data_IF_851477428405
#
_entry.id   IF_851477428405
#
_cell.length_a   1.000
_cell.length_b   1.000
_cell.length_c   1.000
_cell.angle_alpha   90.00
_cell.angle_beta   90.00
_cell.angle_gamma   90.00
#
_symmetry.space_group_name_H-M   'P 1'
#
loop_
_entity.id
_entity.type
_entity.pdbx_description
1 polymer ?
#
# COMPACT_ATOMS: atom_id res chain seq x y z
N UNK A 1 117.58 -28.08 -55.63
CA UNK A 1 116.16 -28.14 -54.91
C UNK A 1 116.07 -27.85 -53.77
N UNK A 2 116.69 -27.83 -52.88
CA UNK A 2 116.26 -27.28 -51.46
C UNK A 2 115.43 -25.99 -51.32
N UNK A 3 116.17 -24.67 -52.25
CA UNK A 3 115.32 -23.63 -52.19
C UNK A 3 114.01 -23.49 -52.40
N UNK A 4 113.51 -24.59 -53.16
CA UNK A 4 112.04 -24.87 -53.93
C UNK A 4 110.99 -25.61 -53.32
N UNK A 5 112.11 -26.69 -51.98
CA UNK A 5 111.32 -27.36 -51.29
C UNK A 5 111.12 -25.95 -50.14
N UNK A 6 111.92 -25.28 -49.95
CA UNK A 6 111.74 -23.74 -48.87
C UNK A 6 110.54 -23.19 -49.14
N UNK A 7 110.57 -23.32 -50.17
CA UNK A 7 109.69 -21.81 -51.12
C UNK A 7 108.33 -22.56 -50.97
N UNK A 8 107.86 -24.15 -50.83
CA UNK A 8 106.80 -24.94 -51.22
C UNK A 8 106.25 -24.98 -49.52
N UNK A 9 107.30 -25.12 -48.76
CA UNK A 9 107.14 -25.40 -47.25
C UNK A 9 106.74 -23.93 -46.70
N UNK A 10 107.00 -22.75 -47.33
CA UNK A 10 106.93 -22.07 -46.74
C UNK A 10 105.41 -20.97 -46.97
N UNK A 11 105.27 -21.57 -48.65
CA UNK A 11 103.96 -21.60 -49.06
C UNK A 11 102.86 -22.41 -48.07
N UNK A 12 102.98 -23.56 -47.96
CA UNK A 12 102.27 -24.44 -47.14
C UNK A 12 101.60 -23.54 -45.76
N UNK A 13 102.85 -23.14 -44.99
CA UNK A 13 102.36 -22.76 -44.04
C UNK A 13 101.86 -21.03 -43.99
N UNK A 14 101.92 -20.49 -45.44
CA UNK A 14 101.01 -19.42 -45.18
C UNK A 14 99.62 -19.65 -45.69
N UNK A 15 99.46 -20.62 -46.41
CA UNK A 15 97.85 -21.42 -46.39
C UNK A 15 97.38 -21.97 -45.40
N UNK A 16 98.45 -22.65 -44.36
CA UNK A 16 97.46 -22.96 -43.29
C UNK A 16 97.18 -21.89 -42.46
N UNK A 17 98.02 -20.68 -41.66
CA UNK A 17 97.82 -19.70 -41.02
C UNK A 17 96.69 -18.57 -41.68
N UNK A 18 96.54 -18.27 -43.48
CA UNK A 18 95.17 -18.10 -43.87
C UNK A 18 93.98 -18.42 -43.50
N UNK A 19 94.20 -20.22 -43.94
CA UNK A 19 93.20 -20.71 -43.15
C UNK A 19 92.36 -20.82 -41.99
N UNK A 20 93.23 -20.66 -40.99
CA UNK A 20 93.00 -20.41 -39.47
C UNK A 20 92.14 -18.78 -39.46
N UNK A 21 93.25 -17.58 -40.10
CA UNK A 21 92.50 -16.71 -39.83
C UNK A 21 91.36 -16.89 -40.57
N UNK A 22 90.85 -16.99 -41.79
CA UNK A 22 89.80 -17.27 -42.70
C UNK A 22 88.17 -18.05 -41.49
N UNK A 23 88.75 -19.11 -40.82
CA UNK A 23 87.82 -19.84 -39.81
C UNK A 23 87.59 -19.00 -38.42
N UNK A 24 88.63 -18.29 -38.23
CA UNK A 24 88.20 -17.58 -36.75
C UNK A 24 86.95 -16.69 -37.41
N UNK A 25 87.65 -15.79 -38.70
CA UNK A 25 87.07 -14.77 -39.04
C UNK A 25 85.43 -14.85 -39.80
N UNK A 26 84.98 -16.34 -39.86
CA UNK A 26 83.80 -17.11 -39.91
C UNK A 26 82.69 -17.37 -38.52
N UNK A 27 83.85 -17.62 -37.54
CA UNK A 27 83.53 -18.15 -35.92
C UNK A 27 82.57 -16.74 -35.84
N UNK A 28 83.88 -15.69 -35.84
CA UNK A 28 83.11 -14.35 -35.17
C UNK A 28 82.01 -13.97 -35.90
N UNK A 29 81.90 -13.86 -37.25
CA UNK A 29 80.51 -13.68 -37.97
C UNK A 29 79.31 -14.56 -37.41
N UNK A 30 79.65 -15.73 -37.94
CA UNK A 30 78.42 -16.56 -36.96
C UNK A 30 78.20 -16.26 -35.73
N UNK A 31 79.02 -15.64 -34.63
CA UNK A 31 78.64 -15.46 -33.48
C UNK A 31 77.81 -14.30 -33.43
N UNK A 32 77.83 -13.26 -34.40
CA UNK A 32 77.62 -11.82 -34.21
C UNK A 32 76.20 -12.00 -35.24
N UNK A 33 76.23 -12.89 -36.33
CA UNK A 33 74.85 -13.42 -36.47
C UNK A 33 73.74 -13.97 -35.51
N UNK A 34 74.01 -14.68 -34.83
CA UNK A 34 73.38 -14.95 -33.54
C UNK A 34 72.86 -14.22 -32.41
N UNK A 35 73.61 -13.55 -32.60
CA UNK A 35 73.55 -12.18 -30.76
C UNK A 35 71.89 -11.66 -31.66
N UNK A 36 72.38 -11.12 -33.12
CA UNK A 36 71.82 -10.47 -34.09
C UNK A 36 70.04 -11.25 -34.04
N UNK A 37 70.07 -12.59 -33.84
CA UNK A 37 68.97 -13.26 -34.05
C UNK A 37 67.95 -13.20 -33.31
N UNK A 38 68.80 -13.70 -31.56
CA UNK A 38 68.33 -13.50 -30.31
C UNK A 38 67.40 -11.80 -30.00
N UNK A 39 68.47 -10.89 -30.25
CA UNK A 39 67.87 -9.41 -30.34
C UNK A 39 66.97 -8.94 -30.85
N UNK A 40 66.70 -10.04 -32.20
CA UNK A 40 65.35 -9.68 -33.18
C UNK A 40 64.54 -10.47 -32.56
N UNK A 41 64.35 -11.59 -31.78
CA UNK A 41 63.28 -12.57 -30.92
C UNK A 41 62.77 -11.50 -30.12
N UNK A 42 63.61 -11.32 -29.10
CA UNK A 42 63.24 -10.12 -27.79
C UNK A 42 63.04 -9.27 -28.55
N UNK A 43 62.92 -8.44 -29.23
CA UNK A 43 62.65 -7.03 -29.74
C UNK A 43 60.80 -7.62 -30.37
N UNK A 44 60.89 -9.14 -31.06
CA UNK A 44 59.53 -9.19 -31.34
C UNK A 44 58.78 -9.76 -29.94
N UNK A 45 59.33 -10.37 -29.04
CA UNK A 45 58.37 -11.01 -27.51
C UNK A 45 58.37 -9.47 -27.07
N UNK A 46 59.03 -8.49 -26.76
CA UNK A 46 58.52 -7.26 -25.94
C UNK A 46 57.48 -6.30 -26.88
N UNK A 47 57.58 -6.64 -28.30
CA UNK A 47 56.36 -5.72 -28.85
C UNK A 47 55.14 -6.28 -28.68
N UNK A 48 54.63 -7.86 -28.96
CA UNK A 48 53.64 -8.40 -28.24
C UNK A 48 53.30 -8.49 -27.49
N UNK A 49 53.99 -8.12 -25.99
CA UNK A 49 54.08 -8.01 -24.65
C UNK A 49 53.24 -6.44 -24.58
N UNK A 50 54.22 -5.82 -25.18
CA UNK A 50 53.51 -4.41 -25.47
C UNK A 50 52.07 -4.39 -25.76
N UNK A 51 51.97 -4.77 -26.94
CA UNK A 51 50.33 -4.79 -27.62
C UNK A 51 49.46 -5.27 -26.72
N UNK A 52 49.86 -6.40 -26.14
CA UNK A 52 48.62 -6.94 -25.43
C UNK A 52 48.49 -6.69 -24.09
N UNK A 53 49.63 -5.61 -23.58
CA UNK A 53 49.22 -4.68 -22.45
C UNK A 53 48.57 -3.71 -22.11
N UNK A 54 48.84 -3.10 -23.85
CA UNK A 54 47.80 -2.11 -24.41
C UNK A 54 46.06 -2.47 -24.24
N UNK A 55 45.97 -3.74 -25.32
CA UNK A 55 44.80 -4.15 -25.06
C UNK A 55 44.24 -4.27 -23.71
N UNK A 56 44.88 -5.16 -22.95
CA UNK A 56 44.49 -5.86 -21.47
C UNK A 56 44.06 -3.82 -21.08
N UNK A 57 44.60 -3.10 -20.76
CA UNK A 57 44.78 -1.87 -20.39
C UNK A 57 43.23 -1.34 -21.10
N UNK A 58 43.43 -1.36 -22.31
CA UNK A 58 41.83 -0.80 -22.77
C UNK A 58 40.49 -1.76 -22.50
N UNK A 59 40.84 -2.60 -22.32
CA UNK A 59 39.67 -3.44 -21.74
C UNK A 59 39.34 -3.16 -20.14
N UNK A 60 40.25 -2.82 -19.25
CA UNK A 60 40.21 -2.47 -17.99
C UNK A 60 39.42 -1.40 -18.25
N UNK A 61 39.95 -0.35 -18.74
CA UNK A 61 39.11 0.98 -19.00
C UNK A 61 37.61 0.84 -19.80
N UNK A 62 37.39 0.09 -20.31
CA UNK A 62 35.90 -0.45 -20.51
C UNK A 62 35.15 -1.41 -19.57
N UNK A 63 36.07 -2.07 -18.98
CA UNK A 63 35.08 -2.53 -17.73
C UNK A 63 34.92 -1.20 -16.33
N UNK A 64 35.93 -0.91 -16.28
CA UNK A 64 35.88 0.73 -15.03
C UNK A 64 34.27 1.17 -15.75
N UNK A 65 34.29 1.66 -17.17
CA UNK A 65 33.46 2.53 -17.65
C UNK A 65 31.90 1.77 -17.89
N UNK A 66 31.49 0.28 -17.56
CA UNK A 66 30.85 -0.17 -17.45
C UNK A 66 30.17 -0.20 -15.55
N UNK A 67 31.34 -0.22 -14.73
CA UNK A 67 30.77 -0.88 -13.37
C UNK A 67 30.30 1.12 -13.42
N UNK A 68 30.68 1.79 -14.08
CA UNK A 68 30.48 3.41 -13.66
C UNK A 68 28.50 3.27 -13.92
N UNK A 69 28.32 2.73 -14.98
CA UNK A 69 27.38 3.22 -15.64
C UNK A 69 26.57 2.30 -14.63
N UNK A 70 26.37 1.11 -14.40
CA UNK A 70 25.72 0.15 -13.71
C UNK A 70 26.03 0.95 -12.46
N UNK A 71 26.51 1.65 -11.65
CA UNK A 71 26.59 1.98 -10.02
C UNK A 71 25.64 3.63 -10.35
N UNK A 72 25.60 4.17 -11.70
CA UNK A 72 24.61 5.35 -11.65
C UNK A 72 23.23 4.83 -12.32
N UNK A 73 22.97 3.85 -12.79
CA UNK A 73 21.69 3.18 -12.33
C UNK A 73 21.18 2.53 -11.59
N UNK A 74 22.20 2.15 -10.71
CA UNK A 74 21.97 1.73 -9.13
C UNK A 74 21.44 2.69 -8.34
N UNK A 75 21.72 3.98 -8.26
CA UNK A 75 21.69 5.31 -7.50
C UNK A 75 19.90 5.89 -7.98
N UNK A 76 19.44 5.86 -9.17
CA UNK A 76 18.99 6.00 -9.71
C UNK A 76 17.58 5.62 -9.12
N UNK A 77 18.10 4.26 -9.31
CA UNK A 77 16.94 3.40 -9.20
C UNK A 77 16.55 3.20 -7.36
N UNK A 78 17.61 3.59 -6.73
CA UNK A 78 17.72 3.66 -4.63
C UNK A 78 16.83 4.87 -5.08
N UNK A 79 17.37 5.96 -5.41
CA UNK A 79 16.54 7.23 -5.29
C UNK A 79 14.56 7.14 -5.49
N UNK A 80 14.49 6.05 -6.58
CA UNK A 80 13.06 6.03 -6.58
C UNK A 80 12.55 5.02 -5.82
N UNK A 81 13.15 3.91 -5.20
CA UNK A 81 12.59 2.94 -4.38
C UNK A 81 12.77 3.94 -3.03
N UNK A 82 12.95 5.00 -2.47
CA UNK A 82 12.27 5.83 -1.53
C UNK A 82 11.42 6.32 -1.57
N UNK A 83 11.46 7.03 -3.02
CA UNK A 83 10.55 7.99 -2.88
C UNK A 83 9.32 7.67 -2.97
N UNK A 84 9.27 6.04 -3.54
CA UNK A 84 7.89 5.24 -3.75
C UNK A 84 7.51 4.56 -2.10
N UNK A 85 8.55 4.19 -1.40
CA UNK A 85 8.55 4.02 -0.41
C UNK A 85 8.13 5.31 0.96
N UNK A 86 7.97 6.27 0.75
CA UNK A 86 7.64 7.23 1.17
C UNK A 86 5.97 7.86 0.79
N UNK A 87 5.56 7.00 -0.39
CA UNK A 87 4.26 7.67 -1.38
C UNK A 87 3.41 6.32 -0.45
N UNK A 88 3.81 5.26 -0.05
CA UNK A 88 3.53 4.16 0.47
C UNK A 88 3.06 4.20 1.76
N UNK A 89 3.81 4.77 2.57
CA UNK A 89 3.69 5.37 4.05
C UNK A 89 2.86 6.51 4.06
N UNK A 90 2.94 7.47 3.19
CA UNK A 90 1.87 8.80 3.64
C UNK A 90 0.34 7.82 2.93
N UNK A 91 -0.01 7.04 2.00
CA UNK A 91 -1.44 6.13 1.89
C UNK A 91 -1.75 5.30 2.92
N UNK A 92 -0.81 4.37 3.92
CA UNK A 92 -0.92 3.88 4.74
C UNK A 92 -1.80 4.79 6.13
N UNK A 93 -0.79 5.80 6.03
CA UNK A 93 -1.40 6.87 7.46
C UNK A 93 -2.29 7.36 6.51
N UNK A 94 -3.15 7.83 5.52
CA UNK A 94 -4.47 8.17 5.19
C UNK A 94 -4.99 7.28 5.31
N UNK A 95 -4.87 6.05 4.96
CA UNK A 95 -5.81 5.09 5.23
C UNK A 95 -6.62 4.78 6.54
N UNK A 96 -5.02 4.70 7.69
CA UNK A 96 -5.56 4.38 9.06
C UNK A 96 -6.36 5.53 9.70
N UNK A 97 -6.13 6.92 9.41
CA UNK A 97 -7.01 8.27 9.39
C UNK A 97 -8.50 7.82 9.17
N UNK A 98 -8.61 7.78 7.81
CA UNK A 98 -10.23 7.51 7.08
C UNK A 98 -10.75 6.61 7.60
N UNK A 99 -10.26 5.43 7.79
CA UNK A 99 -10.47 3.87 8.84
C UNK A 99 -11.13 4.30 9.89
N UNK A 100 -10.29 5.06 11.19
CA UNK A 100 -10.56 5.94 12.26
C UNK A 100 -11.89 7.01 12.15
N UNK A 101 -11.88 7.81 11.16
CA UNK A 101 -12.95 8.37 11.04
C UNK A 101 -14.42 7.92 10.96
N UNK A 102 -14.42 6.86 9.84
CA UNK A 102 -15.46 5.70 9.34
C UNK A 102 -15.99 5.16 11.02
N UNK A 103 -15.06 4.35 11.57
CA UNK A 103 -15.47 4.29 12.83
C UNK A 103 -15.87 4.96 13.76
N UNK A 104 -15.55 6.35 13.83
CA UNK A 104 -16.60 7.20 14.79
C UNK A 104 -17.23 7.52 14.23
N UNK A 105 -17.51 7.76 13.31
CA UNK A 105 -18.88 8.17 12.62
C UNK A 105 -19.87 7.22 12.42
N UNK A 106 -19.56 5.73 12.48
CA UNK A 106 -20.53 4.72 12.86
C UNK A 106 -21.31 4.74 13.78
N UNK A 107 -19.63 5.02 14.92
CA UNK A 107 -20.54 4.83 16.00
C UNK A 107 -21.31 6.07 16.49
N UNK A 108 -21.20 6.91 16.22
CA UNK A 108 -21.83 8.30 16.35
C UNK A 108 -23.53 7.98 15.59
N UNK A 109 -23.43 7.30 14.63
CA UNK A 109 -24.81 7.25 13.96
C UNK A 109 -25.55 6.25 14.79
N UNK A 110 -24.86 5.24 15.50
CA UNK A 110 -25.98 4.14 15.80
C UNK A 110 -26.05 5.12 17.44
N UNK A 111 -25.59 5.67 17.57
CA UNK A 111 -25.80 6.17 19.23
C UNK A 111 -26.92 7.42 18.99
N UNK A 112 -27.10 7.86 18.05
CA UNK A 112 -28.00 8.79 17.36
C UNK A 112 -29.35 7.79 17.17
N UNK A 113 -29.02 6.65 16.88
CA UNK A 113 -30.12 5.65 16.27
C UNK A 113 -30.87 5.26 17.60
N UNK A 114 -29.95 4.61 18.46
CA UNK A 114 -30.22 4.64 20.15
C UNK A 114 -30.80 5.29 20.66
N UNK A 115 -30.92 6.97 20.99
CA UNK A 115 -31.23 7.72 21.52
C UNK A 115 -32.77 7.94 20.95
N UNK A 116 -32.74 7.97 19.38
CA UNK A 116 -33.76 8.31 18.91
C UNK A 116 -35.01 6.93 19.39
N UNK A 117 -34.21 5.79 19.12
CA UNK A 117 -35.31 4.66 20.35
C UNK A 117 -35.87 4.91 21.34
N UNK A 118 -34.78 5.07 21.96
CA UNK A 118 -34.90 5.39 22.99
C UNK A 118 -36.45 6.96 23.46
N UNK A 119 -36.53 7.73 23.05
CA UNK A 119 -37.06 8.73 23.22
C UNK A 119 -38.28 8.38 22.42
N UNK A 120 -38.13 7.56 21.61
CA UNK A 120 -39.97 7.45 21.10
C UNK A 120 -40.64 5.87 22.09
N UNK A 121 -39.70 5.32 22.65
CA UNK A 121 -39.73 4.40 24.03
C UNK A 121 -40.76 5.27 25.13
N UNK A 122 -40.26 6.27 25.21
CA UNK A 122 -40.14 7.39 26.28
C UNK A 122 -41.55 7.39 26.41
N UNK A 123 -41.34 8.28 24.99
CA UNK A 123 -42.97 8.62 24.57
C UNK A 123 -43.77 8.17 24.56
N UNK A 124 -43.78 7.04 24.34
CA UNK A 124 -44.72 5.67 23.91
C UNK A 124 -45.58 5.71 25.75
N UNK A 125 -44.29 5.55 26.29
CA UNK A 125 -44.59 4.63 27.93
C UNK A 125 -45.54 6.05 28.70
N UNK A 126 -44.86 7.10 28.67
CA UNK A 126 -45.18 8.67 29.15
C UNK A 126 -47.21 8.78 28.22
N UNK A 127 -47.38 8.23 27.80
CA UNK A 127 -48.69 8.59 26.33
C UNK A 127 -49.51 7.52 26.85
N UNK A 128 -49.17 6.22 27.32
CA UNK A 128 -49.64 5.03 28.21
C UNK A 128 -49.99 5.18 29.80
N UNK A 129 -49.03 6.00 30.54
CA UNK A 129 -49.24 6.19 31.48
C UNK A 129 -50.53 7.10 31.68
N UNK A 130 -50.49 8.62 31.09
CA UNK A 130 -51.51 9.55 30.78
C UNK A 130 -52.99 8.57 30.45
N UNK A 131 -53.07 8.03 29.73
CA UNK A 131 -54.30 7.43 29.14
C UNK A 131 -54.60 6.61 30.04
N UNK A 132 -54.00 5.89 31.17
CA UNK A 132 -54.24 5.39 32.28
C UNK A 132 -55.12 5.95 33.19
N UNK A 133 -53.91 7.10 33.38
CA UNK A 133 -54.98 7.89 34.66
C UNK A 133 -55.98 8.94 34.20
N UNK A 134 -56.61 9.07 32.86
CA UNK A 134 -57.36 9.57 32.41
C UNK A 134 -58.86 8.43 32.77
N UNK A 135 -58.48 7.45 32.40
CA UNK A 135 -59.53 6.21 32.69
C UNK A 135 -59.95 6.49 33.84
N UNK A 136 -58.50 6.02 35.13
CA UNK A 136 -58.80 6.00 36.27
C UNK A 136 -59.70 7.54 36.86
N UNK A 137 -59.33 8.71 36.63
CA UNK A 137 -60.87 10.24 36.81
C UNK A 137 -61.58 9.98 36.46
N UNK A 138 -61.79 9.08 34.97
CA UNK A 138 -63.04 8.94 34.41
C UNK A 138 -63.86 7.92 35.38
N UNK A 139 -63.46 6.85 35.68
CA UNK A 139 -64.06 5.63 36.28
C UNK A 139 -64.10 6.23 37.78
N UNK A 140 -63.43 6.87 38.66
CA UNK A 140 -64.05 7.71 40.06
C UNK A 140 -65.08 8.54 39.72
N UNK A 141 -65.10 9.56 38.49
CA UNK A 141 -66.45 10.78 38.15
C UNK A 141 -67.48 9.62 37.89
N UNK A 142 -67.49 8.30 37.67
CA UNK A 142 -68.79 7.45 37.04
C UNK A 142 -69.18 6.80 38.61
N UNK A 143 -67.88 6.89 39.30
CA UNK A 143 -68.38 6.23 40.27
C UNK A 143 -68.97 6.69 41.33
N UNK A 144 -68.91 8.28 41.37
CA UNK A 144 -69.66 9.16 42.01
C UNK A 144 -70.90 10.00 41.47
N UNK A 145 -71.19 9.03 40.19
CA UNK A 145 -72.64 9.12 39.96
C UNK A 145 -73.47 8.27 41.01
N UNK A 146 -73.96 9.24 41.87
CA UNK A 146 -75.10 9.03 43.19
C UNK A 146 -76.34 9.09 41.83
N UNK A 147 -76.36 7.77 42.07
CA UNK A 147 -78.09 7.75 41.45
C UNK A 147 -79.04 8.80 42.47
N UNK A 148 -79.19 9.50 41.82
CA UNK A 148 -80.20 10.67 41.92
C UNK A 148 -81.63 9.85 42.91
N UNK A 149 -81.55 10.61 44.04
CA UNK A 149 -82.57 9.39 45.30
C UNK A 149 -84.23 9.83 44.59
N UNK A 150 -84.25 8.67 44.11
CA UNK A 150 -85.98 8.71 43.60
C UNK A 150 -86.75 9.81 43.91
N UNK A 151 -86.92 10.47 45.70
CA UNK A 151 -88.03 11.46 46.17
C UNK A 151 -87.26 12.67 45.96
N UNK A 152 -86.04 13.34 45.56
CA UNK A 152 -85.26 14.21 44.74
C UNK A 152 -86.43 14.73 43.52
N UNK A 153 -86.21 13.80 42.74
CA UNK A 153 -86.90 14.22 41.59
C UNK A 153 -87.95 13.95 41.03
N UNK A 154 -88.93 14.82 41.41
CA UNK A 154 -90.64 14.82 41.55
C UNK A 154 -90.66 14.99 40.02
N UNK A 155 -90.09 15.66 39.30
CA UNK A 155 -90.50 15.88 37.89
C UNK A 155 -89.54 16.01 36.70
N UNK A 156 -90.04 15.17 35.30
CA UNK A 156 -89.56 14.91 34.31
C UNK A 156 -88.41 15.78 33.59
N UNK A 157 -87.61 16.23 33.50
CA UNK A 157 -86.07 16.64 33.28
C UNK A 157 -86.43 17.61 31.54
N UNK A 158 -87.01 16.50 30.44
CA UNK A 158 -87.49 16.76 29.59
C UNK A 158 -88.47 17.88 29.34
N UNK A 159 -89.79 17.45 29.99
CA UNK A 159 -90.79 18.31 29.96
C UNK A 159 -91.40 18.71 31.17
N UNK A 160 -91.01 18.92 32.31
CA UNK A 160 -91.12 19.44 33.61
C UNK A 160 -92.85 18.85 34.27
N UNK A 161 -93.01 18.17 33.62
CA UNK A 161 -94.16 17.28 34.26
C UNK A 161 -93.83 16.27 35.71
N UNK A 162 -95.02 16.69 36.13
CA UNK A 162 -94.88 15.38 37.66
C UNK A 162 -95.01 13.94 37.33
N UNK A 163 -93.99 13.31 37.90
CA UNK A 163 -94.35 11.30 38.35
C UNK A 163 -95.48 11.46 38.67
N UNK A 164 -96.39 9.95 38.78
CA UNK A 164 -97.46 9.81 38.62
C UNK A 164 -97.48 7.86 38.79
N UNK A 165 -98.51 7.60 39.17
CA UNK A 165 -98.74 6.11 38.78
C UNK A 165 -98.85 5.55 37.21
N UNK A 166 -99.61 6.61 36.53
CA UNK A 166 -99.34 5.97 35.23
C UNK A 166 -98.28 6.63 34.41
N UNK A 167 -97.29 7.78 35.19
CA UNK A 167 -95.87 7.94 34.27
C UNK A 167 -94.93 8.12 35.26
N UNK A 168 -93.94 6.65 34.87
CA UNK A 168 -93.21 6.29 35.79
C UNK A 168 -91.72 6.86 35.58
N UNK A 169 -90.74 7.12 36.32
CA UNK A 169 -89.06 7.06 35.76
C UNK A 169 -88.65 5.95 35.20
N UNK A 170 -87.87 6.44 33.67
CA UNK A 170 -86.99 5.79 33.59
C UNK A 170 -85.68 6.14 33.72
N UNK A 171 -84.50 5.63 33.86
CA UNK A 171 -83.44 5.53 34.04
C UNK A 171 -82.62 5.34 32.74
N UNK A 172 -82.99 5.53 31.92
CA UNK A 172 -81.84 5.10 30.38
C UNK A 172 -82.54 5.93 30.01
N UNK A 173 -81.82 7.28 29.57
CA UNK A 173 -81.95 8.29 28.62
C UNK A 173 -81.28 10.02 28.32
N UNK A 174 -80.40 10.43 28.28
CA UNK A 174 -79.90 11.35 28.18
C UNK A 174 -78.88 11.66 27.86
N UNK A 175 -78.79 12.21 26.19
CA UNK A 175 -77.44 12.32 25.23
C UNK A 175 -77.80 11.54 23.86
N UNK A 176 -78.09 12.51 23.09
CA UNK A 176 -77.79 13.60 22.20
C UNK A 176 -76.82 12.81 21.19
N UNK A 177 -77.21 12.26 19.88
CA UNK A 177 -76.39 12.10 18.50
C UNK A 177 -76.76 13.69 18.01
N UNK A 178 -75.14 14.25 17.69
CA UNK A 178 -74.67 14.60 16.81
C UNK A 178 -73.81 13.93 15.77
N UNK A 179 -74.00 13.71 14.93
CA UNK A 179 -73.16 13.54 13.64
C UNK A 179 -72.67 14.60 12.97
N UNK A 180 -71.57 15.01 12.62
CA UNK A 180 -70.99 15.66 11.78
C UNK A 180 -69.94 14.90 10.96
N UNK A 181 -70.39 14.58 9.49
CA UNK A 181 -69.78 13.97 9.07
C UNK A 181 -68.88 15.31 8.28
N UNK A 182 -67.62 14.97 8.74
CA UNK A 182 -66.59 15.80 7.49
C UNK A 182 -65.56 15.03 6.93
N UNK A 183 -66.10 15.18 5.42
CA UNK A 183 -64.97 14.43 4.63
C UNK A 183 -63.55 15.34 3.96
N UNK A 184 -62.78 14.68 3.97
CA UNK A 184 -61.49 15.06 3.50
C UNK A 184 -60.50 13.93 2.37
N UNK A 185 -60.59 13.96 1.27
CA UNK A 185 -59.41 13.41 0.25
C UNK A 185 -57.96 13.02 0.06
N UNK A 186 -57.09 12.53 0.54
CA UNK A 186 -56.02 12.10 -0.50
C UNK A 186 -55.33 10.97 -0.65
N UNK A 187 -55.17 10.15 -1.21
CA UNK A 187 -54.56 9.69 -2.33
C UNK A 187 -52.88 9.61 -1.73
N UNK A 188 -52.39 8.89 -2.25
CA UNK A 188 -51.67 7.99 -3.01
C UNK A 188 -51.35 6.92 -3.07
N UNK A 189 -51.13 5.61 -3.69
CA UNK A 189 -50.17 4.26 -4.42
C UNK A 189 -49.58 3.99 -3.47
N UNK A 190 -50.18 2.73 -3.38
CA UNK A 190 -49.12 1.29 -3.46
C UNK A 190 -48.49 0.98 -4.66
N UNK A 191 -46.90 0.75 -3.88
CA UNK A 191 -46.52 -0.07 -5.09
C UNK A 191 -45.87 -1.14 -4.55
N UNK A 192 -46.25 -2.27 -5.52
CA UNK A 192 -45.91 -4.03 -5.15
C UNK A 192 -44.73 -4.19 -4.93
N UNK A 193 -44.14 -5.05 -4.08
CA UNK A 193 -42.73 -5.62 -3.91
C UNK A 193 -42.94 -6.43 -4.89
N UNK A 194 -41.91 -6.30 -5.79
CA UNK A 194 -40.77 -7.35 -6.54
C UNK A 194 -39.71 -8.37 -5.93
N UNK A 195 -40.23 -9.37 -6.25
CA UNK A 195 -38.86 -10.56 -5.76
C UNK A 195 -37.89 -10.71 -6.83
N UNK A 196 -36.67 -10.64 -6.19
CA UNK A 196 -35.69 -11.41 -6.54
C UNK A 196 -35.08 -11.24 -8.22
N UNK A 197 -34.03 -10.12 -7.38
CA UNK A 197 -32.92 -11.19 -8.58
C UNK A 197 -31.13 -11.41 -8.27
N UNK A 198 -31.01 -12.59 -8.00
CA UNK A 198 -30.28 -13.03 -7.92
C UNK A 198 -28.68 -12.29 -8.23
N UNK A 199 -27.39 -11.95 -6.97
CA UNK A 199 -26.20 -11.88 -7.61
C UNK A 199 -25.58 -13.06 -7.28
N UNK A 200 -25.18 -13.78 -8.63
CA UNK A 200 -23.79 -14.20 -8.51
C UNK A 200 -22.50 -13.70 -8.77
N UNK A 201 -22.12 -14.25 -7.54
CA UNK A 201 -20.31 -14.20 -8.23
C UNK A 201 -19.56 -13.08 -8.68
N UNK A 202 -18.62 -12.56 -8.53
CA UNK A 202 -17.81 -12.95 -7.34
C UNK A 202 -16.57 -12.59 -8.19
N UNK A 203 -15.43 -11.46 -8.07
CA UNK A 203 -14.40 -11.24 -8.84
C UNK A 203 -13.62 -10.95 -7.89
N UNK A 204 -12.80 -11.92 -7.54
CA UNK A 204 -11.61 -11.92 -6.31
C UNK A 204 -10.35 -10.99 -6.74
N UNK A 205 -10.39 -9.77 -6.53
CA UNK A 205 -9.25 -8.94 -6.51
C UNK A 205 -8.47 -9.18 -5.07
N UNK A 206 -7.61 -10.41 -5.34
CA UNK A 206 -6.24 -10.85 -4.50
C UNK A 206 -5.64 -9.52 -4.41
N UNK A 207 -6.10 -9.12 -3.34
CA UNK A 207 -5.06 -8.20 -2.28
C UNK A 207 -4.24 -9.13 -1.45
N UNK A 208 -2.49 -9.13 -1.65
CA UNK A 208 -1.45 -10.02 -1.54
C UNK A 208 -1.88 -9.65 -0.13
N UNK A 209 -1.89 -10.21 1.11
CA UNK A 209 -1.80 -10.41 2.56
C UNK A 209 -0.31 -9.98 2.89
N UNK A 210 -0.17 -8.70 3.42
CA UNK A 210 0.88 -7.34 3.74
C UNK A 210 1.60 -8.94 5.31
N UNK A 211 2.61 -9.78 4.95
CA UNK A 211 3.30 -10.48 6.14
C UNK A 211 4.05 -9.18 6.31
N UNK A 212 4.32 -9.06 7.86
CA UNK A 212 5.63 -7.90 7.93
C UNK A 212 7.03 -8.17 7.83
N UNK A 213 7.44 -7.28 7.55
CA UNK A 213 8.64 -7.69 6.85
C UNK A 213 9.62 -6.56 8.38
N UNK A 214 9.62 -7.22 9.06
CA UNK A 214 10.66 -6.86 10.28
C UNK A 214 11.53 -7.40 9.96
N UNK A 215 13.17 -6.99 8.95
CA UNK A 215 14.21 -7.38 9.16
C UNK A 215 14.84 -6.58 9.59
N UNK A 216 15.06 -6.56 11.18
CA UNK A 216 16.24 -5.81 11.14
C UNK A 216 17.61 -6.29 10.97
N UNK A 217 18.60 -5.36 10.31
CA UNK A 217 19.59 -5.65 10.21
C UNK A 217 20.86 -4.47 10.21
N UNK A 218 20.93 -4.62 11.79
CA UNK A 218 21.82 -3.30 12.73
C UNK A 218 22.82 -3.85 12.35
N UNK A 219 23.56 -3.05 11.76
CA UNK A 219 25.74 -3.00 11.97
C UNK A 219 26.35 -3.95 11.13
N UNK A 220 26.88 -3.42 10.02
CA UNK A 220 28.34 -2.69 9.94
C UNK A 220 28.46 -2.21 8.36
N UNK A 221 29.37 -0.99 8.55
CA UNK A 221 30.24 -0.70 8.30
C UNK A 221 30.56 1.11 8.33
N UNK A 222 31.14 1.25 9.95
CA UNK A 222 32.11 1.91 10.09
C UNK A 222 33.26 2.73 9.42
N UNK A 223 32.77 3.66 8.76
CA UNK A 223 34.26 4.65 8.52
C UNK A 223 35.58 3.93 8.29
N UNK A 224 35.99 4.27 6.53
CA UNK A 224 37.04 4.59 5.89
C UNK A 224 37.18 5.56 5.83
N UNK A 225 37.88 6.75 6.84
CA UNK A 225 38.55 7.91 6.70
C UNK A 225 39.65 7.62 5.69
N UNK A 226 39.78 7.69 4.57
CA UNK A 226 40.94 7.71 3.65
C UNK A 226 41.52 9.16 3.97
N UNK A 227 43.18 8.91 4.04
CA UNK A 227 44.33 10.38 4.03
C UNK A 227 44.08 10.26 2.91
N UNK A 228 44.40 11.86 2.74
CA UNK A 228 44.83 12.85 1.63
C UNK A 228 46.19 12.18 1.29
N UNK A 229 45.77 11.39 -0.29
CA UNK A 229 47.69 11.30 -0.69
C UNK A 229 47.70 12.72 -1.84
N UNK A 230 48.59 13.41 -0.64
CA UNK A 230 49.39 14.53 -1.29
C UNK A 230 50.25 13.78 -2.46
N UNK A 231 50.05 13.68 -3.97
CA UNK A 231 50.62 13.57 -4.68
C UNK A 231 52.16 14.84 -5.04
N UNK A 232 53.12 14.76 -4.05
CA UNK A 232 54.15 15.97 -4.84
C UNK A 232 54.74 16.34 -6.12
N UNK A 233 54.45 17.11 -6.85
CA UNK A 233 55.00 17.62 -8.10
C UNK A 233 56.84 18.29 -8.25
#
# INVERSE_FOLDING_TARGET
CKEMDDVRSGAVERVRILGAEAAEREARANGVERELRLEREWRTSLQEASVSNTEKISQLHQEIDQLRRVSEKYLALQEEHYALKEICNEQERTLEELGGQLSAAKLAAVELREAADNAQHQHHQQSQQQQQQQQQQQQQQEGAATWANDRLVTQCKSCNREFNITRRKNPENGGEEEEEEEEEEKKINGIPVKKDASLHSGDKLNVPSLRSCTEDNSKNLAADTHPNFKWRK
#
